data_IF_002081596337
#
_entry.id   IF_002081596337
#
_cell.length_a   1.000
_cell.length_b   1.000
_cell.length_c   1.000
_cell.angle_alpha   90.00
_cell.angle_beta   90.00
_cell.angle_gamma   90.00
#
_symmetry.space_group_name_H-M   'P 1'
#
loop_
_entity.id
_entity.type
_entity.pdbx_description
1 polymer ?
#
# COMPACT_ATOMS: atom_id res chain seq x y z
N UNK A 1 -35.05 1.40 1.80
CA UNK A 1 -33.84 -0.14 3.27
C UNK A 1 -34.04 0.44 4.32
N UNK A 2 -34.25 -0.52 5.01
CA UNK A 2 -33.98 -0.35 6.74
C UNK A 2 -33.07 -0.24 7.11
N UNK A 3 -32.92 1.32 7.57
CA UNK A 3 -31.99 1.21 8.77
C UNK A 3 -30.72 0.17 9.60
N UNK A 4 -32.08 -0.36 9.95
CA UNK A 4 -31.29 -1.97 10.44
C UNK A 4 -30.64 -2.76 9.53
N UNK A 5 -30.96 -2.84 8.67
CA UNK A 5 -30.59 -3.91 7.74
C UNK A 5 -29.26 -3.38 6.96
N UNK A 6 -29.30 -2.10 6.80
CA UNK A 6 -27.97 -1.31 6.19
C UNK A 6 -26.79 -1.23 7.44
N UNK A 7 -27.25 -0.77 8.79
CA UNK A 7 -26.52 -1.08 9.42
C UNK A 7 -26.11 -2.77 10.13
N UNK A 8 -26.56 -3.79 9.43
CA UNK A 8 -26.31 -5.48 9.58
C UNK A 8 -25.13 -5.29 8.26
N UNK A 9 -25.79 -5.06 6.92
CA UNK A 9 -24.65 -5.30 5.98
C UNK A 9 -23.29 -4.28 6.55
N UNK A 10 -23.65 -3.86 6.83
CA UNK A 10 -22.00 -2.61 6.91
C UNK A 10 -21.36 -3.20 7.68
N UNK A 11 -21.77 -4.09 8.90
CA UNK A 11 -21.02 -4.59 9.70
C UNK A 11 -20.53 -6.02 8.92
N UNK A 12 -20.74 -6.33 7.80
CA UNK A 12 -20.47 -7.67 7.30
C UNK A 12 -19.42 -7.55 6.10
N UNK A 13 -19.21 -5.92 5.58
CA UNK A 13 -18.71 -5.53 4.76
C UNK A 13 -17.56 -5.08 5.16
N UNK A 14 -16.14 -5.12 5.32
CA UNK A 14 -14.50 -5.03 6.10
C UNK A 14 -13.94 -4.34 5.15
N UNK A 15 -13.32 -3.05 5.83
CA UNK A 15 -12.10 -2.19 4.79
C UNK A 15 -10.84 -3.71 4.24
N UNK A 16 -11.27 -3.15 3.28
CA UNK A 16 -9.52 -4.00 3.21
C UNK A 16 -8.23 -2.86 3.17
N UNK A 17 -6.89 -3.44 3.59
CA UNK A 17 -5.69 -2.63 3.47
C UNK A 17 -4.42 -3.80 2.49
N UNK A 18 -4.42 -2.98 1.46
CA UNK A 18 -3.60 -3.10 0.50
C UNK A 18 -2.36 -2.83 0.93
N UNK A 19 -1.51 -3.62 0.83
CA UNK A 19 0.08 -3.41 1.34
C UNK A 19 0.90 -4.41 0.38
N UNK A 20 2.64 -3.67 0.52
CA UNK A 20 3.58 -4.58 -0.07
C UNK A 20 4.33 -3.96 -0.48
N UNK A 21 5.46 -3.86 -1.21
CA UNK A 21 6.47 -2.82 -1.81
C UNK A 21 6.13 -1.83 -3.19
N UNK A 22 6.88 -1.39 -2.95
CA UNK A 22 6.33 -0.13 -4.14
C UNK A 22 6.63 -1.03 -5.65
N UNK A 23 5.71 -0.93 -6.38
CA UNK A 23 5.48 -0.96 -7.84
C UNK A 23 4.68 -2.62 -7.76
N UNK A 24 4.16 -3.23 -7.07
CA UNK A 24 3.59 -4.58 -6.56
C UNK A 24 1.63 -4.41 -6.79
N UNK A 25 1.40 -3.09 -7.44
CA UNK A 25 0.10 -3.28 -8.03
C UNK A 25 -1.09 -2.42 -6.52
N UNK A 26 -0.65 -2.11 -5.74
CA UNK A 26 -1.53 -1.30 -5.05
C UNK A 26 -2.50 0.05 -5.54
N UNK A 27 -1.57 0.69 -6.00
CA UNK A 27 -2.12 1.81 -7.24
C UNK A 27 -3.43 1.54 -8.27
N UNK A 28 -2.77 0.57 -8.56
CA UNK A 28 -3.86 -0.30 -9.93
C UNK A 28 -4.95 -0.97 -9.25
N UNK A 29 -4.90 -1.84 -8.24
CA UNK A 29 -5.54 -2.42 -7.78
C UNK A 29 -6.81 -2.06 -6.72
N UNK A 30 -6.24 -1.13 -6.02
CA UNK A 30 -7.09 -0.21 -5.06
C UNK A 30 -8.29 0.59 -5.80
N UNK A 31 -8.18 1.48 -6.68
CA UNK A 31 -9.12 2.00 -7.41
C UNK A 31 -10.51 0.66 -8.35
N UNK A 32 -9.92 -0.65 -9.17
CA UNK A 32 -10.33 -1.31 -9.68
C UNK A 32 -11.11 -1.94 -8.34
N UNK A 33 -11.10 -2.48 -7.15
CA UNK A 33 -11.34 -3.01 -6.15
C UNK A 33 -12.64 -2.07 -5.63
N UNK A 34 -12.71 -0.45 -5.60
CA UNK A 34 -13.39 0.43 -5.09
C UNK A 34 -14.34 0.73 -6.20
N UNK A 35 -13.90 0.30 -7.68
CA UNK A 35 -15.43 0.30 -8.84
C UNK A 35 -16.21 -0.82 -8.30
N UNK A 36 -15.89 -1.93 -8.00
CA UNK A 36 -16.43 -3.06 -7.97
C UNK A 36 -16.98 -3.61 -6.77
N UNK A 37 -16.98 -2.84 -5.90
CA UNK A 37 -17.68 -2.92 -4.31
C UNK A 37 -18.33 -2.00 -4.09
N UNK A 38 -18.05 -0.34 -4.41
CA UNK A 38 -18.49 0.91 -4.30
C UNK A 38 -17.86 1.17 -3.08
N UNK A 39 -16.85 0.84 -2.08
CA UNK A 39 -15.81 1.30 -1.22
C UNK A 39 -15.15 2.03 -1.92
N UNK A 40 -15.15 3.47 -1.53
CA UNK A 40 -14.46 4.67 -1.17
C UNK A 40 -12.53 4.25 -0.60
N UNK A 41 -11.80 4.43 -1.79
CA UNK A 41 -10.32 4.11 -2.02
C UNK A 41 -9.67 5.15 -1.49
N UNK A 42 -8.94 4.84 -0.69
CA UNK A 42 -7.50 5.65 0.30
C UNK A 42 -6.37 5.65 -0.22
N UNK A 43 -5.36 6.60 -1.03
CA UNK A 43 -3.95 6.39 -0.84
C UNK A 43 -3.60 7.04 -0.07
N UNK A 44 -2.86 6.58 1.13
CA UNK A 44 -2.44 6.94 2.39
C UNK A 44 -1.33 8.17 2.03
N UNK A 45 -0.41 7.97 0.86
CA UNK A 45 0.74 8.87 0.90
C UNK A 45 -0.21 10.04 0.17
N UNK A 46 -0.87 9.79 -0.74
CA UNK A 46 -2.08 10.95 -1.23
C UNK A 46 -3.11 12.23 -0.62
N UNK A 47 -3.31 10.92 0.59
CA UNK A 47 -3.91 11.89 2.13
C UNK A 47 -2.87 12.37 2.15
N UNK A 48 -2.05 11.85 3.35
CA UNK A 48 -1.12 13.03 3.85
C UNK A 48 -0.45 13.98 3.10
N UNK A 49 -0.23 14.20 2.09
CA UNK A 49 0.03 15.03 0.91
C UNK A 49 -0.70 16.11 0.73
N UNK A 50 -2.03 15.62 0.61
CA UNK A 50 -3.24 16.40 1.09
C UNK A 50 -3.85 17.22 2.08
N UNK A 51 -3.30 16.58 3.31
CA UNK A 51 -3.31 17.23 4.86
C UNK A 51 -2.13 18.24 5.15
N UNK A 52 -0.63 17.62 4.64
CA UNK A 52 0.37 18.48 5.18
C UNK A 52 0.34 19.53 3.85
N UNK A 53 0.03 19.68 2.76
CA UNK A 53 -0.16 20.72 1.99
C UNK A 53 1.57 20.76 1.35
N UNK A 54 1.83 19.56 1.09
CA UNK A 54 3.28 19.48 1.33
C UNK A 54 3.79 17.58 0.85
N UNK A 55 4.59 17.50 -0.26
CA UNK A 55 4.77 16.32 -1.18
C UNK A 55 5.77 15.37 -0.06
N UNK A 56 5.53 14.47 -0.37
CA UNK A 56 6.29 13.40 0.66
C UNK A 56 7.86 13.58 0.82
N UNK A 57 8.49 13.92 -0.21
CA UNK A 57 9.64 14.24 -0.71
C UNK A 57 10.19 15.36 0.02
N UNK A 58 9.74 16.45 0.06
CA UNK A 58 9.25 17.87 0.29
C UNK A 58 9.70 17.28 2.29
N UNK A 59 8.81 17.03 2.78
CA UNK A 59 8.87 16.38 3.95
C UNK A 59 9.42 15.80 4.70
N UNK A 60 10.43 15.02 3.64
CA UNK A 60 11.56 14.20 4.05
C UNK A 60 12.81 15.23 4.26
N UNK A 61 12.79 15.81 3.07
CA UNK A 61 13.67 16.80 3.13
C UNK A 61 13.48 17.59 4.27
N UNK A 62 12.46 18.49 4.78
CA UNK A 62 12.79 19.54 5.83
C UNK A 62 12.55 19.01 6.97
N UNK A 63 11.85 17.96 7.18
CA UNK A 63 11.79 17.80 8.70
C UNK A 63 12.39 15.50 9.19
N UNK A 64 12.68 15.20 7.79
CA UNK A 64 13.02 13.96 8.13
C UNK A 64 11.86 12.74 8.17
N UNK A 65 13.02 11.64 8.39
CA UNK A 65 11.72 10.28 8.22
C UNK A 65 11.41 10.04 9.18
N UNK A 66 11.63 10.23 10.79
CA UNK A 66 11.01 10.00 12.09
C UNK A 66 9.88 10.87 12.07
N UNK A 67 9.80 12.09 11.54
CA UNK A 67 8.82 12.94 11.46
C UNK A 67 7.78 12.63 10.43
N UNK A 68 7.88 11.79 9.45
CA UNK A 68 6.85 11.42 8.28
C UNK A 68 6.63 10.19 8.86
N UNK A 69 6.92 9.48 10.04
CA UNK A 69 6.97 8.38 10.21
C UNK A 69 5.37 8.10 11.08
N UNK A 70 6.00 9.31 11.75
CA UNK A 70 4.57 10.15 13.18
C UNK A 70 3.28 10.26 12.27
N UNK A 71 3.67 11.54 11.53
CA UNK A 71 2.35 12.02 10.53
C UNK A 71 2.00 10.42 10.29
N UNK A 72 2.74 9.84 9.52
CA UNK A 72 1.66 8.54 8.76
C UNK A 72 1.17 7.72 9.57
N UNK A 73 1.75 7.15 10.69
CA UNK A 73 0.90 6.97 11.82
C UNK A 73 -0.21 7.84 12.45
N UNK A 74 -0.28 8.96 12.48
CA UNK A 74 -1.28 9.28 13.13
C UNK A 74 -2.49 9.66 11.81
N UNK A 75 -1.91 9.62 10.96
CA UNK A 75 -3.36 9.81 9.79
C UNK A 75 -3.89 8.65 9.25
N UNK A 76 -2.64 7.49 9.93
CA UNK A 76 -3.52 6.14 9.47
C UNK A 76 -4.52 6.26 10.56
N UNK A 77 -4.51 6.62 11.64
CA UNK A 77 -5.49 6.22 12.82
C UNK A 77 -6.94 7.40 12.28
N UNK A 78 -6.36 8.51 11.98
CA UNK A 78 -7.45 9.60 11.57
C UNK A 78 -8.52 8.40 10.60
N UNK A 79 -7.94 7.83 9.65
CA UNK A 79 -8.33 7.04 8.18
C UNK A 79 -9.32 6.29 9.13
N UNK A 80 -8.80 5.28 9.79
CA UNK A 80 -9.62 4.36 10.91
C UNK A 80 -10.82 4.83 11.95
N UNK A 81 -10.49 6.01 12.27
CA UNK A 81 -11.62 6.49 12.76
C UNK A 81 -13.34 6.69 12.18
N UNK A 82 -12.56 6.57 10.75
CA UNK A 82 -14.35 6.52 9.56
C UNK A 82 -15.33 5.24 10.27
N UNK A 83 -16.21 5.79 10.26
CA UNK A 83 -17.07 4.61 10.44
C UNK A 83 -17.94 3.53 9.21
N UNK A 84 -17.16 4.04 8.45
CA UNK A 84 -17.63 3.25 6.73
C UNK A 84 -16.42 2.46 6.28
N UNK A 85 -16.60 1.40 6.45
CA UNK A 85 -15.60 0.58 5.55
C UNK A 85 -15.09 1.54 4.61
N UNK A 86 -13.46 0.93 3.83
CA UNK A 86 -13.11 1.56 2.72
C UNK A 86 -11.76 0.94 2.12
N UNK A 87 -11.42 0.75 0.99
CA UNK A 87 -10.29 0.33 0.29
C UNK A 87 -8.87 1.24 0.70
N UNK A 88 -7.76 0.71 1.54
CA UNK A 88 -6.93 1.70 1.29
C UNK A 88 -5.77 0.82 1.36
N UNK A 89 -4.46 1.53 0.27
CA UNK A 89 -3.28 1.61 -0.02
C UNK A 89 -2.56 2.06 0.88
N UNK A 90 -1.47 1.40 1.70
CA UNK A 90 -0.71 2.11 2.61
C UNK A 90 0.99 1.90 1.42
N UNK A 91 1.80 3.30 1.79
CA UNK A 91 2.67 3.16 1.66
C UNK A 91 3.60 1.71 1.68
N UNK A 92 4.97 1.77 1.10
CA UNK A 92 5.32 0.16 0.88
C UNK A 92 6.52 0.50 2.47
N UNK A 93 6.47 1.54 3.42
CA UNK A 93 7.17 1.45 4.57
C UNK A 93 6.42 1.19 5.82
N UNK A 94 4.96 2.00 5.43
CA UNK A 94 4.45 1.57 6.53
C UNK A 94 4.16 0.59 7.68
N UNK A 95 3.96 -0.42 6.83
CA UNK A 95 3.63 -1.70 7.97
C UNK A 95 4.80 -1.86 9.01
N UNK A 96 6.15 -1.19 8.16
CA UNK A 96 7.48 -1.57 8.89
C UNK A 96 8.11 -0.59 10.19
N UNK A 97 7.18 0.15 10.56
CA UNK A 97 7.49 1.27 11.38
C UNK A 97 6.27 1.22 12.62
N UNK A 98 7.12 1.59 13.28
CA UNK A 98 5.86 1.52 15.00
C UNK A 98 5.63 -0.21 15.32
N UNK A 99 4.10 -0.03 15.58
CA UNK A 99 3.61 -1.25 15.41
C UNK A 99 2.36 -1.01 14.48
N UNK A 100 2.43 -0.62 13.67
CA UNK A 100 1.32 -0.31 12.41
C UNK A 100 0.94 -1.24 11.97
N UNK A 101 1.52 -2.41 11.81
CA UNK A 101 0.99 -3.60 11.25
C UNK A 101 0.39 -4.88 12.49
N UNK A 102 0.33 -4.63 13.22
CA UNK A 102 0.00 -5.31 14.54
C UNK A 102 -1.50 -4.40 15.20
N UNK A 103 -1.27 -2.78 15.43
CA UNK A 103 -2.32 -2.15 14.76
C UNK A 103 -3.64 -2.35 13.92
N UNK A 104 -2.95 -2.64 12.54
CA UNK A 104 -3.89 -2.70 11.53
C UNK A 104 -4.85 -4.20 11.79
N UNK A 105 -3.79 -5.08 12.24
CA UNK A 105 -4.61 -6.36 12.60
C UNK A 105 -5.11 -6.94 13.98
N UNK A 106 -5.07 -5.71 14.78
CA UNK A 106 -6.39 -5.25 16.02
C UNK A 106 -7.66 -5.42 15.51
N UNK A 107 -7.63 -4.48 14.25
CA UNK A 107 -9.12 -4.55 13.60
C UNK A 107 -10.25 -5.18 13.08
N UNK A 108 -11.27 -5.77 13.79
CA UNK A 108 -12.30 -6.66 13.33
C UNK A 108 -12.43 -6.87 12.15
N UNK A 109 -12.79 -5.51 11.85
CA UNK A 109 -13.34 -4.53 10.56
C UNK A 109 -12.69 -4.66 9.18
N UNK A 110 -11.71 -4.66 9.48
CA UNK A 110 -10.33 -4.67 8.14
C UNK A 110 -9.93 -6.04 8.41
N UNK A 111 -9.61 -6.34 7.14
CA UNK A 111 -8.83 -7.31 5.94
C UNK A 111 -7.42 -6.95 5.67
N UNK A 112 -5.75 -6.82 5.98
CA UNK A 112 -5.15 -6.60 5.86
C UNK A 112 -4.42 -7.55 4.44
N UNK A 113 -4.26 -7.72 3.57
CA UNK A 113 -3.86 -7.88 2.53
C UNK A 113 -2.39 -7.88 1.58
N UNK A 114 -1.76 -8.95 1.67
CA UNK A 114 0.04 -8.45 1.12
C UNK A 114 -0.28 -8.80 -0.74
N UNK A 115 0.13 -7.97 -1.52
CA UNK A 115 0.86 -8.09 -2.54
C UNK A 115 1.88 -8.52 -2.43
N UNK A 116 1.82 -10.14 -2.79
CA UNK A 116 3.45 -10.22 -3.24
C UNK A 116 3.90 -10.32 -4.31
N UNK A 117 4.78 -9.76 -4.57
CA UNK A 117 5.38 -9.39 -5.71
C UNK A 117 7.16 -10.08 -6.06
N UNK A 118 7.44 -10.70 -6.62
CA UNK A 118 9.22 -10.97 -6.73
C UNK A 118 9.77 -9.96 -7.23
N UNK A 119 11.16 -9.74 -6.23
CA UNK A 119 12.24 -9.01 -6.49
C UNK A 119 12.52 -8.51 -8.21
N UNK A 120 12.48 -9.80 -9.26
CA UNK A 120 12.71 -9.85 -10.29
C UNK A 120 11.88 -8.97 -11.12
N UNK A 121 9.97 -9.28 -10.70
CA UNK A 121 8.93 -8.30 -11.25
C UNK A 121 9.04 -7.11 -10.81
N UNK A 122 9.05 -6.97 -9.56
CA UNK A 122 9.18 -5.66 -8.90
C UNK A 122 10.34 -4.48 -9.50
N UNK A 123 11.43 -5.40 -9.97
CA UNK A 123 12.54 -4.44 -10.41
C UNK A 123 11.79 -3.91 -12.23
N UNK A 124 11.79 -5.16 -12.73
CA UNK A 124 11.30 -4.60 -13.92
C UNK A 124 10.14 -3.72 -14.29
N UNK A 125 9.24 -3.65 -13.42
CA UNK A 125 7.89 -2.81 -13.51
C UNK A 125 8.17 -1.33 -13.12
N UNK A 126 9.34 -1.03 -11.84
CA UNK A 126 9.91 -0.49 -11.29
C UNK A 126 11.33 0.21 -12.43
N UNK A 127 11.75 -0.30 -13.20
CA UNK A 127 12.63 0.04 -14.06
C UNK A 127 12.52 0.94 -15.50
N UNK A 128 10.69 0.67 -15.99
CA UNK A 128 10.17 1.74 -16.97
C UNK A 128 9.97 2.77 -16.52
N UNK A 129 9.82 3.47 -15.17
CA UNK A 129 9.18 4.71 -14.55
C UNK A 129 10.07 5.49 -13.37
N UNK A 130 12.07 4.60 -13.36
CA UNK A 130 12.65 4.76 -12.03
C UNK A 130 12.82 6.50 -12.20
N UNK A 131 12.86 7.24 -13.50
CA UNK A 131 13.12 8.65 -13.60
C UNK A 131 12.07 9.40 -12.20
N UNK A 132 11.04 8.94 -12.65
CA UNK A 132 10.06 9.54 -11.50
C UNK A 132 10.03 8.87 -9.87
N UNK A 133 10.79 8.46 -9.48
CA UNK A 133 11.19 7.73 -8.26
C UNK A 133 12.60 8.09 -7.33
N UNK A 134 12.35 8.99 -7.13
CA UNK A 134 13.85 9.46 -5.84
C UNK A 134 14.85 8.42 -5.34
N UNK A 135 14.17 7.13 -4.63
CA UNK A 135 15.15 6.26 -4.01
C UNK A 135 15.48 5.40 -4.67
N UNK A 136 15.32 5.15 -6.24
CA UNK A 136 15.89 4.88 -6.96
C UNK A 136 16.59 5.27 -8.83
N UNK A 137 16.20 6.30 -8.70
CA UNK A 137 16.74 6.85 -10.12
C UNK A 137 17.99 7.02 -10.44
N UNK A 138 18.54 7.02 -9.30
CA UNK A 138 20.55 6.69 -9.22
C UNK A 138 20.86 5.50 -9.68
N UNK A 139 20.10 3.97 -9.65
CA UNK A 139 20.45 2.96 -10.31
C UNK A 139 20.53 3.19 -11.79
N UNK A 140 22.00 2.34 -12.55
CA UNK A 140 21.91 2.29 -13.77
C UNK A 140 21.30 1.38 -14.65
N UNK A 141 21.64 0.08 -13.50
CA UNK A 141 21.49 -1.31 -14.51
C UNK A 141 19.99 -1.84 -13.75
N UNK A 142 19.21 -2.28 -14.74
CA UNK A 142 18.01 -3.56 -13.78
C UNK A 142 18.67 -4.50 -13.20
N UNK A 143 19.69 -4.70 -12.90
CA UNK A 143 20.44 -6.14 -11.94
C UNK A 143 20.36 -4.96 -10.60
N UNK A 144 20.97 -3.91 -10.96
CA UNK A 144 21.22 -3.45 -9.63
C UNK A 144 20.40 -2.71 -8.87
N UNK A 145 19.23 -2.50 -9.76
CA UNK A 145 17.56 -2.35 -9.05
C UNK A 145 17.23 -4.07 -8.47
N UNK A 146 17.23 -4.66 -9.27
CA UNK A 146 16.72 -5.89 -9.06
C UNK A 146 17.57 -5.78 -7.35
N UNK A 147 18.68 -6.36 -7.44
CA UNK A 147 19.56 -5.80 -6.03
C UNK A 147 19.16 -5.61 -4.60
N UNK A 148 19.04 -4.17 -5.71
CA UNK A 148 18.10 -3.27 -4.09
C UNK A 148 16.97 -3.57 -4.02
N UNK A 149 16.01 -3.89 -4.78
CA UNK A 149 14.64 -4.02 -4.41
C UNK A 149 14.73 -5.29 -3.43
N UNK A 150 15.43 -6.44 -3.99
CA UNK A 150 15.75 -8.19 -3.00
C UNK A 150 16.11 -7.21 -1.75
N UNK A 151 16.99 -6.58 -1.35
CA UNK A 151 17.63 -6.72 -0.09
C UNK A 151 16.46 -5.78 0.84
N UNK A 152 15.23 -4.64 0.47
CA UNK A 152 14.54 -3.94 0.60
C UNK A 152 13.23 -4.82 0.96
N UNK A 153 12.71 -5.88 0.06
CA UNK A 153 11.67 -6.76 0.16
C UNK A 153 12.09 -8.04 1.36
N UNK A 154 13.59 -8.28 1.01
CA UNK A 154 14.05 -8.85 2.45
C UNK A 154 13.66 -8.08 3.83
N UNK A 155 14.30 -7.04 4.13
CA UNK A 155 14.16 -6.57 5.40
C UNK A 155 12.85 -6.12 5.81
N UNK A 156 11.85 -5.90 4.98
CA UNK A 156 10.27 -5.47 4.79
C UNK A 156 9.58 -6.84 5.25
N UNK A 157 9.58 -8.30 4.60
CA UNK A 157 9.16 -9.10 4.17
C UNK A 157 9.12 -9.86 5.46
N UNK A 158 9.28 -9.42 6.47
CA UNK A 158 8.47 -10.27 8.15
C UNK A 158 7.57 -9.23 8.84
N UNK A 159 7.22 -8.15 8.39
CA UNK A 159 5.96 -6.92 8.58
C UNK A 159 5.08 -7.35 7.54
N UNK A 160 5.61 -7.86 6.12
CA UNK A 160 4.59 -8.19 5.01
C UNK A 160 4.05 -9.31 5.82
N UNK A 161 4.59 -10.41 5.89
CA UNK A 161 3.88 -12.05 6.10
C UNK A 161 3.03 -11.58 7.27
N UNK A 162 2.86 -10.85 8.19
CA UNK A 162 2.11 -10.61 9.44
C UNK A 162 0.50 -9.98 8.42
N UNK A 163 0.45 -9.97 7.65
CA UNK A 163 -0.80 -9.59 6.99
C UNK A 163 -1.80 -10.71 6.85
N UNK A 164 -3.41 -10.76 7.46
CA UNK A 164 -4.13 -11.61 7.58
C UNK A 164 -4.47 -12.36 6.27
N UNK A 165 -3.98 -11.88 5.13
CA UNK A 165 -4.03 -12.90 3.72
C UNK A 165 -2.49 -12.47 2.76
N UNK A 166 -2.45 -12.88 1.76
CA UNK A 166 -1.66 -13.00 0.78
C UNK A 166 -2.14 -13.19 -0.64
N UNK A 167 -1.74 -12.56 -1.87
CA UNK A 167 -2.35 -12.09 -3.00
C UNK A 167 -0.95 -12.29 -3.50
N UNK A 168 -0.53 -13.11 -4.41
CA UNK A 168 0.67 -13.60 -5.73
C UNK A 168 0.60 -12.81 -6.82
N UNK A 169 1.05 -11.61 -7.07
CA UNK A 169 0.96 -10.73 -7.86
C UNK A 169 1.86 -10.81 -9.44
N UNK A 170 2.65 -11.76 -9.38
CA UNK A 170 3.63 -12.05 -10.61
C UNK A 170 2.21 -12.40 -11.85
N UNK A 171 1.96 -13.23 -11.38
CA UNK A 171 0.74 -13.52 -12.84
C UNK A 171 -0.19 -13.05 -12.89
N UNK A 172 -0.84 -11.77 -12.32
CA UNK A 172 -1.89 -10.67 -12.54
C UNK A 172 -1.50 -9.88 -13.87
N UNK A 173 -0.79 -9.85 -14.38
CA UNK A 173 -0.16 -9.09 -15.93
C UNK A 173 0.41 -9.56 -16.80
N UNK A 174 0.35 -11.18 -16.78
CA UNK A 174 0.91 -12.50 -17.97
C UNK A 174 -0.28 -12.19 -18.63
N UNK A 175 -1.55 -11.91 -18.45
CA UNK A 175 -2.89 -12.46 -19.28
C UNK A 175 -3.40 -11.54 -20.04
N UNK A 176 -2.93 -10.19 -19.82
CA UNK A 176 -3.53 -9.38 -20.96
C UNK A 176 -2.33 -8.80 -22.20
N UNK A 177 -0.93 -10.14 -21.96
CA UNK A 177 -0.08 -9.69 -23.18
C UNK A 177 0.16 -11.15 -24.17
N UNK A 178 -1.14 -11.28 -24.18
CA UNK A 178 -1.32 -12.76 -25.17
C UNK A 178 -2.13 -12.82 -26.07
N UNK A 179 -3.30 -11.68 -26.20
CA UNK A 179 -4.16 -11.42 -27.39
C UNK A 179 -3.78 -10.29 -27.95
N UNK A 180 -2.55 -9.80 -28.82
CA UNK A 180 -2.64 -9.15 -30.05
C UNK A 180 -1.78 -9.93 -30.79
#
# INVERSE_FOLDING_TARGET
INLQLYKFLSKMIKSLILMGYMGCGKSALGPLISSQTSLPFIDLDKYIENREKSSISDIFNNYGEIYFRKKERFYLEQVFLKQSPFVISLGGGTPCYFDNIDYLNLKDDAVSIFLKTSPKELALRLYKGKEHRPMISHLQSEQELEEYVAKHVFERLPFYKKAKKTIDTCLLYTSDAADD
#
